data_IF_339267522525
#
_entry.id   IF_339267522525
#
_cell.length_a   1.000
_cell.length_b   1.000
_cell.length_c   1.000
_cell.angle_alpha   90.00
_cell.angle_beta   90.00
_cell.angle_gamma   90.00
#
_symmetry.space_group_name_H-M   'P 1'
#
loop_
_entity.id
_entity.type
_entity.pdbx_description
1 polymer ?
#
# COMPACT_ATOMS: atom_id res chain seq x y z
N UNK A 1 77.08 24.62 -15.98
CA UNK A 1 76.20 23.50 -15.80
C UNK A 1 75.94 22.16 -15.03
N UNK A 2 76.65 22.35 -14.10
CA UNK A 2 76.33 21.63 -12.22
C UNK A 2 75.01 22.25 -11.92
N UNK A 3 74.40 23.88 -12.11
CA UNK A 3 73.50 24.15 -11.50
C UNK A 3 72.27 24.18 -12.22
N UNK A 4 72.13 23.67 -13.67
CA UNK A 4 70.85 23.15 -14.75
C UNK A 4 70.57 21.75 -14.18
N UNK A 5 71.61 20.94 -14.00
CA UNK A 5 71.33 19.33 -13.97
C UNK A 5 70.59 19.01 -12.86
N UNK A 6 70.96 19.83 -11.56
CA UNK A 6 70.30 19.75 -10.19
C UNK A 6 68.68 20.08 -10.29
N UNK A 7 68.79 21.18 -11.46
CA UNK A 7 66.75 21.66 -11.92
C UNK A 7 66.44 20.86 -12.36
N UNK A 8 66.85 20.04 -13.28
CA UNK A 8 66.57 19.13 -14.59
C UNK A 8 66.29 17.64 -13.10
N UNK A 9 67.18 17.27 -12.31
CA UNK A 9 66.71 16.26 -11.25
C UNK A 9 65.66 16.31 -10.53
N UNK A 10 65.71 17.90 -10.04
CA UNK A 10 63.99 18.02 -9.07
C UNK A 10 62.91 18.21 -10.08
N UNK A 11 63.09 18.47 -11.04
CA UNK A 11 62.05 18.43 -11.92
C UNK A 11 61.72 17.17 -12.03
N UNK A 12 61.95 16.14 -12.45
CA UNK A 12 61.92 14.75 -12.60
C UNK A 12 61.39 13.97 -11.19
N UNK A 13 61.87 14.55 -10.06
CA UNK A 13 61.53 13.98 -8.97
C UNK A 13 60.10 14.46 -8.52
N UNK A 14 59.42 15.79 -9.20
CA UNK A 14 58.18 16.39 -8.58
C UNK A 14 56.86 15.72 -9.97
N UNK A 15 57.61 14.52 -10.68
CA UNK A 15 56.23 13.70 -11.59
C UNK A 15 56.08 12.53 -11.30
N UNK A 16 56.41 12.45 -9.72
CA UNK A 16 55.57 11.43 -9.08
C UNK A 16 54.19 11.65 -8.34
N UNK A 17 53.63 11.83 -9.27
CA UNK A 17 51.57 11.89 -8.88
C UNK A 17 51.76 10.18 -8.97
N UNK A 18 51.90 9.27 -8.11
CA UNK A 18 51.33 8.09 -7.99
C UNK A 18 49.95 8.41 -7.74
N UNK A 19 49.15 8.43 -8.67
CA UNK A 19 47.59 8.25 -8.24
C UNK A 19 47.09 7.00 -8.19
N UNK A 20 47.45 6.88 -6.89
CA UNK A 20 47.29 5.59 -6.66
C UNK A 20 45.81 4.98 -6.85
N UNK A 21 46.18 3.93 -7.52
CA UNK A 21 44.94 3.19 -8.40
C UNK A 21 43.72 2.82 -7.40
N UNK A 22 42.71 3.72 -7.44
CA UNK A 22 41.53 4.26 -7.22
C UNK A 22 40.55 2.92 -7.74
N UNK A 23 40.66 1.82 -7.14
CA UNK A 23 39.89 0.55 -7.66
C UNK A 23 38.56 1.29 -7.42
N UNK A 24 37.30 1.85 -7.76
CA UNK A 24 36.33 2.62 -7.69
C UNK A 24 35.52 0.62 -7.82
N UNK A 25 35.19 0.37 -6.05
CA UNK A 25 34.57 -0.90 -6.30
C UNK A 25 32.78 -0.77 -7.04
N UNK A 26 33.02 -1.50 -8.33
CA UNK A 26 31.39 -1.63 -8.82
C UNK A 26 30.35 -2.12 -8.57
N UNK A 27 29.24 -1.91 -7.90
CA UNK A 27 28.19 -2.08 -6.92
C UNK A 27 27.17 -2.24 -8.28
N UNK A 28 27.21 -3.59 -9.27
CA UNK A 28 26.35 -3.38 -10.38
C UNK A 28 25.23 -4.43 -10.00
N UNK A 29 24.20 -4.28 -9.86
CA UNK A 29 22.63 -5.26 -9.94
C UNK A 29 22.04 -4.71 -11.28
N UNK A 30 21.83 -3.87 -11.78
CA UNK A 30 20.89 -3.58 -12.34
C UNK A 30 20.40 -4.09 -13.37
N UNK A 31 20.50 -5.54 -13.83
CA UNK A 31 20.29 -6.50 -14.55
C UNK A 31 19.39 -7.55 -13.37
N UNK A 32 19.20 -6.90 -12.36
CA UNK A 32 18.32 -7.61 -11.31
C UNK A 32 16.87 -6.44 -11.04
N UNK A 33 15.95 -6.50 -11.44
CA UNK A 33 14.54 -5.72 -10.90
C UNK A 33 13.51 -6.49 -9.56
N UNK A 34 13.87 -7.77 -9.32
CA UNK A 34 12.57 -8.67 -8.90
C UNK A 34 13.48 -8.83 -7.01
N UNK A 35 13.12 -8.28 -6.13
CA UNK A 35 13.40 -7.96 -4.97
C UNK A 35 13.69 -9.43 -4.30
N UNK A 36 13.84 -10.35 -3.86
CA UNK A 36 14.12 -11.74 -3.22
C UNK A 36 14.25 -10.89 -1.33
N UNK A 37 13.42 -12.00 -0.59
CA UNK A 37 12.94 -11.64 0.88
C UNK A 37 13.14 -13.16 1.63
N UNK A 38 13.56 -13.42 3.33
CA UNK A 38 13.62 -14.25 3.58
C UNK A 38 12.51 -14.79 4.50
N UNK A 39 12.00 -13.81 5.01
CA UNK A 39 10.45 -13.77 5.59
C UNK A 39 9.25 -12.86 4.97
N UNK A 40 8.12 -13.06 5.58
CA UNK A 40 7.24 -12.04 5.10
C UNK A 40 7.02 -11.13 5.77
N UNK A 41 7.51 -11.13 6.76
CA UNK A 41 8.13 -9.45 7.70
C UNK A 41 8.85 -8.78 7.07
N UNK A 42 9.06 -9.06 5.53
CA UNK A 42 10.02 -8.63 4.77
C UNK A 42 11.39 -7.80 5.59
N UNK A 43 12.10 -8.52 6.84
CA UNK A 43 13.35 -7.43 7.57
C UNK A 43 14.41 -7.91 6.99
N UNK A 44 14.65 -8.71 5.62
CA UNK A 44 15.68 -8.62 5.22
C UNK A 44 15.78 -9.31 3.79
N UNK A 45 15.83 -7.94 2.55
CA UNK A 45 15.53 -7.84 1.35
C UNK A 45 16.74 -8.15 0.90
N UNK A 46 17.26 -8.71 -0.16
CA UNK A 46 18.16 -9.03 -0.92
C UNK A 46 18.04 -9.37 -2.62
N UNK A 47 19.56 -9.38 -3.31
CA UNK A 47 19.71 -9.39 -4.66
C UNK A 47 20.40 -10.41 -4.91
N UNK A 48 20.39 -11.60 -5.57
CA UNK A 48 22.04 -12.28 -5.56
C UNK A 48 22.45 -12.10 -7.01
N UNK A 49 23.48 -11.85 -7.12
CA UNK A 49 24.35 -12.70 -8.75
C UNK A 49 24.75 -14.21 -8.45
N UNK A 50 25.81 -14.78 -9.01
CA UNK A 50 26.48 -15.76 -9.07
C UNK A 50 27.31 -15.91 -8.05
N UNK A 51 28.11 -14.92 -7.49
CA UNK A 51 29.21 -15.08 -6.44
C UNK A 51 28.93 -13.55 -5.73
N UNK A 52 27.58 -12.65 -5.69
CA UNK A 52 27.38 -11.85 -4.98
C UNK A 52 26.41 -11.44 -4.47
N UNK A 53 25.98 -10.89 -3.42
CA UNK A 53 24.32 -10.33 -3.01
C UNK A 53 24.42 -8.90 -2.34
N UNK A 54 23.50 -8.47 -2.34
CA UNK A 54 23.30 -6.88 -1.83
C UNK A 54 22.16 -7.09 -0.90
N UNK A 55 22.15 -6.91 0.26
CA UNK A 55 21.22 -7.07 1.40
C UNK A 55 20.73 -5.62 1.84
N UNK A 56 19.41 -5.54 1.97
CA UNK A 56 18.98 -4.56 2.48
C UNK A 56 18.28 -5.04 3.68
N UNK A 57 18.46 -4.19 4.99
CA UNK A 57 17.68 -5.02 6.54
C UNK A 57 17.43 -3.92 6.59
N UNK A 58 15.89 -3.56 6.76
CA UNK A 58 14.77 -2.81 7.51
C UNK A 58 14.09 -3.42 8.64
N UNK A 59 13.57 -2.76 9.53
CA UNK A 59 13.07 -3.53 10.44
C UNK A 59 11.59 -3.51 9.89
N UNK A 60 10.54 -4.94 10.60
CA UNK A 60 9.53 -4.93 10.18
C UNK A 60 8.45 -3.42 10.07
N UNK A 61 7.11 -3.80 9.30
CA UNK A 61 6.36 -2.99 8.84
C UNK A 61 6.94 -1.30 8.71
N UNK A 62 8.32 -1.64 7.47
CA UNK A 62 8.65 -0.36 6.77
C UNK A 62 8.06 -0.38 5.26
N UNK A 63 7.69 -2.10 5.00
CA UNK A 63 6.87 -1.52 3.66
C UNK A 63 5.38 -1.41 3.93
N UNK A 64 4.94 0.10 3.92
CA UNK A 64 3.83 0.22 4.44
C UNK A 64 2.97 0.55 3.24
N UNK A 65 1.70 -0.31 3.38
CA UNK A 65 1.02 -0.34 2.36
C UNK A 65 0.25 0.74 2.29
N UNK A 66 0.39 2.02 1.81
CA UNK A 66 0.08 3.19 1.75
C UNK A 66 1.14 3.96 0.38
N UNK A 67 0.12 4.60 -0.46
CA UNK A 67 0.50 5.23 -1.38
C UNK A 67 1.50 6.32 -1.43
N UNK A 68 2.42 6.54 -1.69
CA UNK A 68 3.44 7.68 -1.35
C UNK A 68 4.55 7.23 -1.36
N UNK A 69 6.01 8.47 -1.05
CA UNK A 69 7.59 8.15 -0.81
C UNK A 69 7.55 7.97 0.64
N UNK A 70 8.30 7.40 0.89
CA UNK A 70 9.35 7.42 2.57
C UNK A 70 10.70 7.61 2.46
N UNK A 71 10.92 8.29 2.80
CA UNK A 71 12.90 7.92 3.05
C UNK A 71 13.20 7.72 4.19
N UNK A 72 14.20 7.00 4.04
CA UNK A 72 14.81 6.26 5.68
C UNK A 72 16.04 6.62 5.17
N UNK A 73 17.19 6.61 6.92
CA UNK A 73 18.32 7.01 6.56
C UNK A 73 19.05 5.69 6.86
N UNK A 74 20.08 5.40 5.97
CA UNK A 74 21.50 3.82 5.74
C UNK A 74 22.07 4.73 7.23
N UNK A 75 22.55 3.31 8.38
CA UNK A 75 23.67 3.65 9.14
C UNK A 75 24.17 2.19 9.37
N UNK A 76 25.35 2.37 9.32
CA UNK A 76 25.88 1.11 9.97
C UNK A 76 25.82 0.65 11.57
N UNK A 77 25.21 1.35 12.43
CA UNK A 77 24.67 1.31 13.87
C UNK A 77 23.27 0.95 14.13
N UNK A 78 22.83 1.92 12.70
CA UNK A 78 21.43 1.62 12.70
C UNK A 78 20.60 0.63 12.41
N UNK A 79 18.72 0.57 12.55
CA UNK A 79 18.17 -0.05 11.78
C UNK A 79 18.13 -0.38 10.26
N UNK A 80 18.58 0.25 9.60
CA UNK A 80 18.93 0.20 8.26
C UNK A 80 20.17 0.18 7.81
N UNK A 81 20.13 -1.35 6.84
CA UNK A 81 21.43 -1.39 6.32
C UNK A 81 21.65 -1.96 5.29
N UNK A 82 22.30 -1.23 4.37
CA UNK A 82 22.81 -1.89 3.38
C UNK A 82 24.10 -2.36 2.96
N UNK A 83 24.40 -3.74 2.68
CA UNK A 83 25.30 -4.89 2.62
C UNK A 83 25.84 -5.18 1.43
N UNK A 84 26.97 -5.09 0.77
CA UNK A 84 27.35 -6.03 -0.38
C UNK A 84 28.03 -6.64 0.02
N UNK A 85 28.21 -8.34 -0.44
CA UNK A 85 29.41 -9.07 -0.21
C UNK A 85 29.30 -10.05 -1.43
N UNK A 86 30.62 -10.33 -1.39
CA UNK A 86 31.16 -11.36 -2.41
C UNK A 86 31.79 -12.32 -1.72
N UNK A 87 31.65 -13.57 -2.30
CA UNK A 87 31.87 -15.37 -2.13
C UNK A 87 33.01 -15.96 -2.81
N UNK A 88 33.19 -17.04 -2.11
CA UNK A 88 34.58 -17.84 -2.91
C UNK A 88 33.77 -18.91 -3.85
N UNK A 89 31.95 -18.92 -4.06
CA UNK A 89 31.57 -19.97 -4.83
C UNK A 89 29.73 -19.18 -4.77
N UNK A 90 29.01 -20.15 -5.42
CA UNK A 90 27.94 -19.70 -5.94
C UNK A 90 26.67 -19.37 -4.74
N UNK A 91 26.70 -18.04 -4.53
CA UNK A 91 25.32 -17.86 -2.86
C UNK A 91 24.11 -17.90 -3.86
N UNK A 92 22.86 -18.39 -3.10
CA UNK A 92 21.82 -19.21 -3.26
C UNK A 92 21.10 -18.65 -2.09
N UNK A 93 19.58 -18.76 -1.78
CA UNK A 93 18.48 -17.90 -1.12
C UNK A 93 19.04 -18.67 0.48
N UNK A 94 19.44 -20.20 0.05
CA UNK A 94 20.13 -20.76 1.58
C UNK A 94 21.05 -20.24 2.55
N UNK A 95 22.36 -19.48 1.59
CA UNK A 95 23.34 -19.05 2.11
C UNK A 95 23.13 -17.83 2.80
N UNK A 96 21.45 -17.27 2.28
CA UNK A 96 21.26 -16.16 3.03
C UNK A 96 20.52 -16.25 3.90
N UNK A 97 19.09 -16.89 3.97
CA UNK A 97 18.22 -16.58 5.20
C UNK A 97 17.92 -18.56 5.93
N UNK A 98 18.72 -19.45 5.63
CA UNK A 98 18.77 -20.57 6.48
C UNK A 98 19.25 -20.30 7.93
N UNK A 99 18.43 -20.71 8.99
CA UNK A 99 18.51 -20.32 10.39
C UNK A 99 20.12 -21.17 10.98
N UNK A 100 19.85 -21.90 9.77
CA UNK A 100 21.47 -22.71 10.25
C UNK A 100 22.29 -22.52 8.13
N UNK A 101 23.06 -21.64 8.04
CA UNK A 101 23.51 -21.45 6.98
C UNK A 101 24.64 -22.48 7.06
N UNK A 102 24.79 -23.14 5.15
CA UNK A 102 25.51 -23.50 5.00
C UNK A 102 27.23 -23.55 5.16
N UNK A 103 28.29 -23.84 5.25
CA UNK A 103 29.10 -23.51 5.65
C UNK A 103 30.29 -23.26 4.41
N UNK A 104 29.12 -23.14 2.99
CA UNK A 104 30.18 -22.73 1.70
C UNK A 104 28.71 -22.18 1.20
N UNK A 105 29.30 -21.29 0.41
CA UNK A 105 30.45 -20.62 -0.04
C UNK A 105 30.35 -19.67 1.65
N UNK A 106 31.73 -19.58 1.20
CA UNK A 106 32.26 -18.43 1.82
C UNK A 106 32.94 -17.00 1.71
N UNK A 107 32.21 -16.11 2.60
CA UNK A 107 32.06 -14.75 1.92
C UNK A 107 33.63 -14.10 2.21
N UNK A 108 34.09 -13.72 0.88
CA UNK A 108 35.77 -12.75 0.70
C UNK A 108 35.52 -11.24 1.09
N UNK A 109 34.46 -11.15 1.19
CA UNK A 109 34.71 -9.72 1.07
C UNK A 109 32.98 -9.00 1.69
N UNK A 110 32.94 -8.50 2.39
CA UNK A 110 31.67 -7.65 2.88
C UNK A 110 32.04 -6.11 3.40
N UNK A 111 31.33 -4.90 3.10
CA UNK A 111 31.00 -3.51 3.00
C UNK A 111 29.32 -3.40 3.62
N UNK A 112 29.53 -3.03 4.47
CA UNK A 112 28.63 -2.21 4.90
C UNK A 112 28.42 -0.83 4.67
N UNK A 113 27.15 0.12 4.21
CA UNK A 113 27.10 1.44 3.97
C UNK A 113 27.25 2.00 5.13
N UNK A 114 27.76 3.11 5.07
CA UNK A 114 28.52 4.15 6.21
C UNK A 114 27.31 5.09 6.30
N UNK A 115 26.62 5.31 5.58
CA UNK A 115 25.28 6.25 5.02
C UNK A 115 25.04 6.17 3.65
N UNK A 116 23.80 7.34 3.55
CA UNK A 116 22.98 7.26 2.21
C UNK A 116 21.64 7.03 2.43
N UNK A 117 20.40 7.42 1.80
CA UNK A 117 19.66 7.52 1.73
C UNK A 117 18.81 6.39 1.16
N UNK A 118 17.51 5.70 1.74
CA UNK A 118 16.79 4.77 0.98
C UNK A 118 15.24 5.71 0.83
N UNK A 119 15.28 5.53 -0.57
CA UNK A 119 14.08 6.02 -1.27
C UNK A 119 12.70 4.51 -1.54
N UNK A 120 11.54 4.70 -0.99
CA UNK A 120 10.69 3.85 -1.26
C UNK A 120 9.34 4.81 -1.78
N UNK A 121 8.93 4.28 -3.22
CA UNK A 121 7.90 4.48 -3.58
C UNK A 121 6.86 3.86 -3.69
N UNK A 122 5.78 3.49 -3.18
CA UNK A 122 4.96 2.86 -3.04
C UNK A 122 3.00 2.74 -3.75
N UNK A 123 2.94 2.29 -4.64
CA UNK A 123 1.70 1.96 -5.79
C UNK A 123 1.05 0.83 -5.21
N UNK A 124 -0.63 1.57 -5.65
CA UNK A 124 -1.41 0.60 -4.89
C UNK A 124 -1.44 -0.15 -6.62
N UNK A 125 -1.76 -1.62 -6.56
CA UNK A 125 -1.93 -3.03 -7.72
C UNK A 125 -3.70 -2.76 -7.75
N UNK A 126 -4.01 -2.55 -8.99
CA UNK A 126 -5.50 -2.21 -9.16
C UNK A 126 -6.13 -4.26 -10.02
N UNK A 127 -6.92 -4.87 -9.37
CA UNK A 127 -7.47 -5.46 -10.58
C UNK A 127 -9.48 -5.31 -11.31
N UNK A 128 -9.06 -5.69 -12.68
CA UNK A 128 -10.95 -5.30 -12.39
C UNK A 128 -11.75 -6.55 -12.44
N UNK A 129 -12.98 -5.91 -11.89
CA UNK A 129 -13.69 -7.25 -11.37
C UNK A 129 -14.77 -7.75 -12.31
N UNK A 130 -15.43 -8.76 -12.31
CA UNK A 130 -16.12 -9.47 -13.50
C UNK A 130 -17.44 -8.02 -13.13
N UNK A 131 -17.46 -7.19 -12.45
CA UNK A 131 -18.92 -6.39 -11.88
C UNK A 131 -18.88 -4.92 -12.85
N UNK A 132 -17.54 -5.19 -13.13
CA UNK A 132 -17.02 -3.42 -14.12
C UNK A 132 -16.48 -2.95 -12.69
N UNK A 133 -15.97 -3.16 -12.08
CA UNK A 133 -15.19 -2.55 -10.88
C UNK A 133 -13.76 -2.62 -11.06
N UNK A 134 -13.23 -2.47 -9.94
CA UNK A 134 -11.83 -2.66 -9.05
C UNK A 134 -11.07 -2.51 -7.93
N UNK A 135 -10.44 -3.81 -7.76
CA UNK A 135 -9.79 -3.79 -6.55
C UNK A 135 -8.83 -3.42 -6.05
N UNK A 136 -7.96 -3.51 -5.00
CA UNK A 136 -6.58 -2.96 -4.37
C UNK A 136 -6.28 -4.71 -4.22
N UNK A 137 -5.51 -5.24 -4.79
CA UNK A 137 -4.83 -6.67 -4.54
C UNK A 137 -3.61 -6.37 -4.20
N UNK A 138 -3.15 -5.22 -3.84
CA UNK A 138 -1.57 -5.00 -2.96
C UNK A 138 -1.17 -3.73 -3.39
N UNK A 139 0.30 -4.01 -2.76
CA UNK A 139 1.53 -2.48 -2.91
C UNK A 139 2.27 -2.71 -4.11
N UNK A 140 2.76 -2.20 -4.83
CA UNK A 140 4.56 -2.36 -5.42
C UNK A 140 5.14 -1.30 -4.41
N UNK A 141 6.29 -1.64 -3.96
CA UNK A 141 7.26 -0.90 -3.41
C UNK A 141 8.82 -1.00 -4.07
N UNK A 142 8.55 0.38 -5.01
CA UNK A 142 9.95 0.53 -5.37
C UNK A 142 11.00 1.29 -4.20
N UNK A 143 12.00 0.12 -4.51
CA UNK A 143 13.55 1.05 -3.91
C UNK A 143 14.64 1.04 -4.56
N UNK A 144 15.07 2.62 -3.74
CA UNK A 144 15.91 2.94 -4.52
C UNK A 144 17.23 3.48 -3.35
N UNK A 145 18.43 4.38 -3.96
CA UNK A 145 18.97 4.83 -2.41
C UNK A 145 19.47 5.82 -3.49
N UNK A 146 20.04 7.03 -2.31
CA UNK A 146 20.77 7.72 -2.68
C UNK A 146 22.17 8.40 -2.44
N UNK A 147 23.61 8.51 -2.47
CA UNK A 147 24.20 9.27 -1.75
C UNK A 147 24.91 7.89 -0.96
N UNK A 148 24.99 6.52 -1.30
CA UNK A 148 25.36 5.47 -0.48
C UNK A 148 26.57 5.76 -0.41
N UNK A 149 27.46 5.63 0.71
CA UNK A 149 28.46 5.93 1.17
C UNK A 149 29.39 4.29 1.54
N UNK A 150 29.86 3.40 0.56
CA UNK A 150 30.74 2.47 1.10
C UNK A 150 32.52 2.92 1.62
N UNK A 151 33.09 2.63 2.35
CA UNK A 151 34.85 2.43 2.64
C UNK A 151 35.19 1.45 1.34
N UNK A 152 36.34 2.34 0.69
CA UNK A 152 37.14 1.90 -0.01
C UNK A 152 38.50 1.49 0.74
N UNK A 153 39.12 0.64 -0.25
CA UNK A 153 40.33 0.37 -0.19
C UNK A 153 41.82 0.83 0.21
N UNK A 154 41.68 2.39 -0.02
CA UNK A 154 42.48 4.26 0.06
C UNK A 154 42.18 4.60 1.54
N UNK A 155 41.07 4.09 2.05
CA UNK A 155 40.65 4.75 3.53
C UNK A 155 40.21 5.84 3.46
N UNK A 156 39.46 6.09 2.02
CA UNK A 156 38.57 7.19 1.47
C UNK A 156 36.90 6.37 1.73
N UNK A 157 36.16 7.58 1.38
CA UNK A 157 34.41 6.57 1.31
C UNK A 157 34.25 7.09 -0.55
N UNK A 158 34.15 5.79 -0.94
CA UNK A 158 33.17 5.89 -2.33
C UNK A 158 31.57 6.43 -2.23
N UNK A 159 31.39 7.14 -2.95
CA UNK A 159 29.86 7.98 -3.06
C UNK A 159 29.38 7.30 -4.29
N UNK A 160 27.89 6.26 -4.08
CA UNK A 160 27.19 6.10 -5.24
C UNK A 160 26.06 6.74 -5.47
N UNK A 161 26.29 7.83 -6.24
CA UNK A 161 25.33 9.09 -6.10
C UNK A 161 23.83 8.53 -6.32
N UNK A 162 23.81 7.67 -6.94
CA UNK A 162 22.24 6.26 -6.91
C UNK A 162 22.48 5.02 -7.62
N UNK A 163 21.28 4.33 -6.73
CA UNK A 163 21.82 2.84 -6.59
C UNK A 163 20.36 2.36 -7.09
N UNK A 164 19.61 1.79 -7.54
CA UNK A 164 18.38 1.09 -7.99
C UNK A 164 18.46 0.09 -7.06
N UNK A 165 16.92 -1.03 -6.39
CA UNK A 165 17.65 -1.79 -6.03
C UNK A 165 16.38 -2.80 -6.67
N UNK A 166 14.86 -2.29 -6.85
CA UNK A 166 14.19 -2.85 -7.67
C UNK A 166 12.37 -2.87 -6.79
N UNK A 167 11.93 -3.81 -7.43
CA UNK A 167 10.51 -3.75 -6.97
C UNK A 167 10.19 -4.84 -6.11
N UNK A 168 9.49 -4.54 -4.97
CA UNK A 168 8.74 -5.91 -4.19
C UNK A 168 7.12 -5.47 -3.96
N UNK A 169 6.45 -6.64 -4.10
CA UNK A 169 5.17 -6.34 -3.92
C UNK A 169 4.73 -7.42 -2.95
N UNK A 170 3.63 -6.42 -1.97
CA UNK A 170 3.12 -6.79 -0.38
C UNK A 170 1.64 -7.25 -0.98
N UNK A 171 1.25 -7.92 -0.18
CA UNK A 171 -0.56 -8.90 -0.23
C UNK A 171 -1.37 -7.99 0.37
N UNK A 172 -2.83 -8.24 0.42
CA UNK A 172 -3.64 -7.37 0.16
C UNK A 172 -4.81 -6.21 1.37
N UNK A 173 -5.18 -5.54 1.52
CA UNK A 173 -6.27 -5.24 2.08
C UNK A 173 -7.70 -5.32 1.39
N UNK A 174 -7.71 -6.62 1.32
CA UNK A 174 -9.29 -7.53 1.18
C UNK A 174 -10.11 -6.60 1.80
N UNK A 175 -10.85 -5.64 0.81
CA UNK A 175 -11.94 -5.03 1.73
C UNK A 175 -13.74 -6.15 1.53
N UNK A 176 -13.72 -6.94 2.47
CA UNK A 176 -14.67 -7.35 2.95
C UNK A 176 -16.12 -6.57 2.28
N UNK A 177 -16.32 -6.51 0.53
CA UNK A 177 -17.80 -5.96 0.20
C UNK A 177 -19.41 -7.24 0.53
N UNK A 178 -19.21 -8.05 1.24
CA UNK A 178 -19.82 -9.32 1.35
C UNK A 178 -21.34 -9.15 2.23
N UNK A 179 -22.12 -8.63 2.03
CA UNK A 179 -23.60 -7.90 2.81
C UNK A 179 -24.41 -9.47 2.57
N UNK A 180 -24.21 -10.26 4.15
CA UNK A 180 -24.92 -11.10 4.38
C UNK A 180 -26.41 -11.56 3.87
N UNK A 181 -27.50 -10.82 4.45
CA UNK A 181 -28.59 -10.56 3.96
C UNK A 181 -29.66 -10.13 3.14
N UNK A 182 -28.88 -9.59 2.34
CA UNK A 182 -29.44 -8.07 1.37
C UNK A 182 -30.74 -7.42 1.57
N UNK A 183 -30.47 -7.69 3.53
CA UNK A 183 -30.95 -6.68 4.21
C UNK A 183 -30.70 -5.33 4.19
N UNK A 184 -31.17 -4.17 3.90
CA UNK A 184 -30.96 -3.01 4.49
C UNK A 184 -31.70 -2.83 5.43
N UNK A 185 -31.57 -1.92 6.34
CA UNK A 185 -31.67 -1.22 7.72
C UNK A 185 -32.18 0.24 7.52
N UNK A 186 -32.69 0.86 8.30
CA UNK A 186 -32.90 2.59 8.37
C UNK A 186 -33.02 2.78 9.77
N UNK A 187 -32.24 3.99 10.23
CA UNK A 187 -32.33 4.38 10.83
C UNK A 187 -32.46 6.50 10.97
N UNK A 188 -32.81 7.41 11.83
CA UNK A 188 -32.55 8.35 12.22
C UNK A 188 -30.98 8.61 13.17
N UNK A 189 -30.56 9.35 12.78
CA UNK A 189 -28.83 9.85 12.75
C UNK A 189 -29.16 11.15 13.58
N UNK A 190 -28.86 11.92 14.65
CA UNK A 190 -28.45 13.37 14.81
C UNK A 190 -27.89 13.95 13.95
N UNK A 191 -26.09 13.23 13.56
CA UNK A 191 -25.07 13.73 12.69
C UNK A 191 -25.18 13.30 11.48
N UNK A 192 -26.15 12.05 11.16
CA UNK A 192 -26.33 11.62 9.91
C UNK A 192 -27.18 11.74 9.25
N UNK A 193 -28.67 12.23 9.79
CA UNK A 193 -29.84 12.55 9.10
C UNK A 193 -30.27 11.06 8.67
N UNK A 194 -31.16 11.13 8.12
CA UNK A 194 -31.95 9.50 7.91
C UNK A 194 -30.87 8.40 7.01
N UNK A 195 -30.43 7.40 7.46
CA UNK A 195 -29.05 6.49 7.52
C UNK A 195 -30.02 5.16 6.68
N UNK A 196 -29.72 4.68 5.56
CA UNK A 196 -30.01 3.07 4.89
C UNK A 196 -28.25 2.51 4.96
N UNK A 197 -28.46 1.54 5.86
CA UNK A 197 -26.89 0.80 5.97
C UNK A 197 -27.37 -1.01 6.19
N UNK A 198 -26.36 -1.34 5.25
CA UNK A 198 -26.29 -2.92 5.51
C UNK A 198 -24.27 -2.66 5.92
N UNK A 199 -24.62 -4.32 6.78
CA UNK A 199 -23.23 -4.72 7.34
C UNK A 199 -22.88 -6.39 7.60
N UNK A 200 -22.26 -5.98 7.63
CA UNK A 200 -21.56 -7.73 8.00
C UNK A 200 -20.67 -7.59 8.82
N UNK A 201 -19.48 -8.98 9.30
CA UNK A 201 -18.69 -9.11 10.07
C UNK A 201 -17.14 -7.87 9.51
N UNK A 202 -17.28 -7.30 10.49
CA UNK A 202 -16.14 -6.43 10.78
C UNK A 202 -15.93 -4.98 9.54
N UNK A 203 -17.59 -5.24 9.03
CA UNK A 203 -17.78 -4.12 7.38
C UNK A 203 -18.94 -3.40 7.16
N UNK A 204 -19.17 -2.10 7.42
CA UNK A 204 -20.66 -0.99 6.84
C UNK A 204 -20.56 -0.70 5.37
N UNK A 205 -21.79 -0.82 5.18
CA UNK A 205 -21.59 0.56 4.09
C UNK A 205 -23.04 0.90 4.16
N UNK A 206 -23.02 2.56 4.37
CA UNK A 206 -24.04 3.07 4.44
C UNK A 206 -24.51 4.52 3.35
N UNK A 207 -25.45 4.76 3.02
CA UNK A 207 -26.32 6.28 2.65
C UNK A 207 -26.30 6.77 3.60
N UNK A 208 -25.63 8.25 4.02
CA UNK A 208 -26.13 9.13 4.98
C UNK A 208 -26.88 9.96 4.71
N UNK A 209 -27.44 10.50 5.44
CA UNK A 209 -28.54 11.73 4.64
C UNK A 209 -29.25 11.43 3.07
N UNK A 210 -29.63 9.61 3.41
CA UNK A 210 -30.75 9.73 1.94
C UNK A 210 -31.44 10.54 1.36
N UNK A 211 -32.03 11.45 0.26
CA UNK A 211 -32.74 12.06 0.24
C UNK A 211 -34.25 11.29 0.21
N UNK A 212 -35.32 11.65 0.63
CA UNK A 212 -36.23 11.07 1.03
C UNK A 212 -37.02 10.88 0.07
N UNK A 213 -37.44 11.53 -1.40
CA UNK A 213 -37.54 11.52 -2.31
C UNK A 213 -36.99 9.96 -3.22
N UNK A 214 -36.39 9.21 -2.67
CA UNK A 214 -35.81 7.84 -3.33
C UNK A 214 -36.11 6.90 -2.47
N UNK A 215 -36.97 6.94 -1.15
CA UNK A 215 -37.52 5.77 -0.61
C UNK A 215 -39.20 6.29 -0.12
N UNK A 216 -40.07 7.08 -1.08
CA UNK A 216 -41.35 6.95 -0.39
C UNK A 216 -41.74 5.79 -0.46
N UNK A 217 -43.05 5.45 0.38
CA UNK A 217 -44.26 4.76 0.32
C UNK A 217 -45.03 4.07 -1.15
N UNK A 218 -44.56 4.52 -2.20
CA UNK A 218 -44.79 4.75 -3.55
C UNK A 218 -44.18 3.46 -4.51
N UNK A 219 -44.75 2.69 -5.20
CA UNK A 219 -44.08 1.86 -6.30
C UNK A 219 -43.60 2.49 -7.06
N UNK A 220 -42.44 2.28 -7.51
CA UNK A 220 -42.10 2.77 -8.68
C UNK A 220 -42.53 2.25 -10.22
N UNK A 221 -43.08 2.68 -11.36
CA UNK A 221 -42.93 2.05 -12.97
C UNK A 221 -41.77 1.36 -13.14
N UNK A 222 -42.66 0.25 -14.16
CA UNK A 222 -41.76 -0.71 -14.18
C UNK A 222 -40.72 -0.24 -15.10
N UNK A 223 -39.13 -0.32 -14.73
CA UNK A 223 -38.30 0.00 -15.93
C UNK A 223 -37.80 1.25 -15.47
N UNK A 224 -38.20 2.01 -14.34
CA UNK A 224 -38.01 3.59 -13.96
C UNK A 224 -37.99 3.49 -12.74
N UNK A 225 -36.49 3.28 -12.33
CA UNK A 225 -36.28 3.19 -10.60
C UNK A 225 -35.97 4.55 -10.70
N UNK A 226 -35.99 5.34 -9.18
CA UNK A 226 -35.91 6.85 -8.72
C UNK A 226 -34.25 6.42 -8.75
N UNK A 227 -33.46 7.72 -9.14
CA UNK A 227 -32.57 7.95 -9.10
C UNK A 227 -31.60 9.01 -8.14
N UNK A 228 -30.50 9.00 -6.96
CA UNK A 228 -30.07 9.74 -6.42
C UNK A 228 -29.00 9.99 -6.92
N UNK A 229 -28.06 11.30 -7.25
CA UNK A 229 -26.56 11.67 -7.13
C UNK A 229 -26.10 11.29 -5.73
N UNK A 230 -25.01 11.08 -5.49
CA UNK A 230 -23.88 11.21 -4.34
C UNK A 230 -23.48 12.09 -4.66
N UNK A 231 -22.92 12.77 -3.40
CA UNK A 231 -22.75 14.10 -3.12
C UNK A 231 -22.04 14.14 -1.51
N UNK A 232 -21.34 15.07 -1.24
CA UNK A 232 -20.56 15.32 -0.07
C UNK A 232 -21.86 15.52 1.10
N UNK A 233 -22.74 15.87 0.82
CA UNK A 233 -23.55 16.34 1.67
C UNK A 233 -24.92 15.91 1.77
N UNK A 234 -25.41 15.51 0.81
CA UNK A 234 -26.57 14.35 0.30
C UNK A 234 -26.45 12.92 0.43
N UNK A 235 -26.96 11.87 0.00
CA UNK A 235 -26.97 10.85 -0.32
C UNK A 235 -25.20 10.27 -0.40
N UNK A 236 -24.65 10.56 0.72
CA UNK A 236 -22.96 10.25 1.21
C UNK A 236 -22.71 8.83 1.89
N UNK A 237 -22.28 8.33 0.60
CA UNK A 237 -22.12 6.83 0.33
C UNK A 237 -20.92 6.41 1.68
N UNK A 238 -21.31 5.68 2.72
CA UNK A 238 -19.70 5.84 3.56
C UNK A 238 -19.33 3.81 3.96
N UNK A 239 -18.44 3.74 3.26
CA UNK A 239 -17.87 2.10 3.93
C UNK A 239 -16.91 2.12 4.64
N UNK A 240 -17.41 1.23 5.84
CA UNK A 240 -16.10 1.15 7.36
C UNK A 240 -15.74 0.07 7.51
N UNK A 241 -14.33 -0.16 7.90
CA UNK A 241 -13.64 -1.08 8.58
C UNK A 241 -14.00 -0.92 9.85
N UNK A 242 -13.84 -2.16 10.77
CA UNK A 242 -14.13 -2.54 11.67
C UNK A 242 -12.91 -3.34 12.67
N UNK A 243 -12.64 -2.90 13.98
CA UNK A 243 -11.60 -3.97 14.59
C UNK A 243 -12.68 -3.62 15.98
N UNK A 244 -12.22 -5.04 16.73
CA UNK A 244 -12.21 -5.21 18.49
C UNK A 244 -13.58 -5.46 18.84
N UNK A 245 -14.58 -5.82 18.12
CA UNK A 245 -15.76 -5.58 19.12
C UNK A 245 -17.13 -6.59 17.27
N UNK A 246 -18.71 -6.56 17.99
CA UNK A 246 -19.36 -6.77 17.04
C UNK A 246 -20.16 -5.98 16.37
N UNK A 247 -20.74 -5.73 15.04
CA UNK A 247 -21.46 -4.83 14.67
C UNK A 247 -23.30 -5.29 15.07
N UNK A 248 -24.23 -4.86 15.53
CA UNK A 248 -25.26 -5.14 15.59
C UNK A 248 -26.24 -3.70 14.73
N UNK A 249 -27.76 -4.06 14.32
CA UNK A 249 -28.21 -3.45 13.31
C UNK A 249 -28.46 -1.91 14.96
N UNK A 250 -28.53 -2.18 15.96
CA UNK A 250 -28.70 -1.41 16.71
C UNK A 250 -27.81 -0.41 16.74
N UNK A 251 -26.45 -0.88 16.58
CA UNK A 251 -25.30 -0.13 16.27
C UNK A 251 -25.26 1.35 15.91
N UNK A 252 -25.61 1.53 14.48
CA UNK A 252 -25.76 2.53 13.51
C UNK A 252 -26.85 3.69 14.23
N UNK A 253 -28.11 3.57 14.92
CA UNK A 253 -29.06 3.86 15.36
C UNK A 253 -29.30 4.18 16.53
N UNK A 254 -28.34 4.64 17.18
CA UNK A 254 -27.84 4.64 18.60
C UNK A 254 -27.28 6.09 18.17
N UNK A 255 -27.41 7.13 19.78
CA UNK A 255 -27.34 8.68 19.04
C UNK A 255 -26.51 8.76 21.16
N UNK A 256 -25.15 9.36 21.28
CA UNK A 256 -24.34 8.85 20.04
C UNK A 256 -24.07 7.79 19.54
N UNK A 257 -23.04 7.70 18.16
CA UNK A 257 -22.86 6.14 17.83
C UNK A 257 -22.19 5.64 19.00
N UNK A 258 -21.97 4.31 18.75
CA UNK A 258 -20.82 3.74 20.30
C UNK A 258 -19.60 3.40 19.45
N UNK A 259 -18.35 3.85 20.33
CA UNK A 259 -17.19 3.81 20.16
C UNK A 259 -16.04 2.19 19.90
N UNK A 260 -17.46 1.51 19.52
CA UNK A 260 -16.93 -0.32 19.79
C UNK A 260 -18.11 -1.23 19.20
N UNK A 261 -17.67 -1.14 18.19
CA UNK A 261 -16.19 -1.75 17.71
C UNK A 261 -15.18 -0.49 16.88
N UNK A 262 -14.24 -0.04 17.07
CA UNK A 262 -13.78 0.84 16.45
C UNK A 262 -13.34 1.02 15.11
N UNK A 263 -13.72 1.66 14.60
CA UNK A 263 -13.61 2.20 12.94
C UNK A 263 -11.77 2.31 12.45
N UNK A 264 -11.11 1.30 11.86
CA UNK A 264 -9.88 1.48 11.58
C UNK A 264 -9.78 1.69 10.15
N UNK A 265 -10.57 2.28 9.45
CA UNK A 265 -10.56 2.78 7.93
C UNK A 265 -12.21 3.02 7.61
N UNK A 266 -12.40 4.47 6.81
CA UNK A 266 -13.59 4.89 6.61
C UNK A 266 -13.20 5.41 4.74
N UNK A 267 -14.05 4.85 4.09
CA UNK A 267 -14.07 5.40 2.49
C UNK A 267 -15.76 6.17 2.17
N UNK A 268 -15.10 7.41 1.55
CA UNK A 268 -16.31 8.01 1.19
C UNK A 268 -16.91 7.77 -0.52
N UNK A 269 -17.75 7.91 -0.76
CA UNK A 269 -18.47 7.70 -2.22
C UNK A 269 -18.49 8.95 -2.79
N UNK A 270 -17.03 9.42 -3.49
CA UNK A 270 -16.56 10.43 -4.56
C UNK A 270 -17.68 10.97 -5.17
N UNK A 271 -18.59 9.43 -5.99
CA UNK A 271 -19.41 9.72 -7.47
C UNK A 271 -20.00 8.44 -7.44
N UNK A 272 -20.75 8.71 -8.51
CA UNK A 272 -21.85 7.54 -9.05
C UNK A 272 -23.00 8.02 -8.02
N UNK A 273 -24.71 7.18 -8.49
CA UNK A 273 -25.74 7.41 -8.24
C UNK A 273 -26.37 6.07 -7.69
N UNK A 274 -27.33 6.46 -6.83
CA UNK A 274 -27.78 5.47 -6.08
C UNK A 274 -29.49 5.27 -6.96
N UNK A 275 -29.78 4.01 -7.46
CA UNK A 275 -31.06 3.47 -8.08
C UNK A 275 -31.57 3.19 -6.55
N UNK A 276 -33.53 2.73 -7.23
CA UNK A 276 -34.14 2.34 -5.74
C UNK A 276 -34.93 2.11 -6.62
N UNK A 277 -35.41 1.09 -6.97
CA UNK A 277 -36.95 0.46 -7.12
C UNK A 277 -37.80 -0.01 -6.08
N UNK A 278 -39.32 0.43 -6.10
CA UNK A 278 -40.08 0.13 -5.01
C UNK A 278 -41.13 -0.86 -5.37
N UNK A 279 -41.36 -1.75 -4.56
CA UNK A 279 -42.60 -2.58 -5.26
C UNK A 279 -43.75 -2.89 -4.11
N UNK A 280 -45.04 -2.91 -3.86
CA UNK A 280 -45.92 -3.38 -3.25
C UNK A 280 -45.77 -4.53 -2.56
N UNK A 281 -45.71 -4.79 -1.56
CA UNK A 281 -45.98 -6.47 -1.01
C UNK A 281 -46.56 -6.36 -0.21
N UNK A 282 -47.63 -5.60 0.11
CA UNK A 282 -48.77 -5.45 0.99
C UNK A 282 -49.67 -4.62 1.29
N UNK A 283 -50.66 -4.58 1.65
CA UNK A 283 -51.88 -3.11 1.30
C UNK A 283 -50.92 -1.63 2.08
N UNK A 284 -50.09 -1.70 2.67
CA UNK A 284 -49.52 -0.92 3.28
C UNK A 284 -47.77 -1.08 3.35
N UNK A 285 -47.38 -2.18 2.90
CA UNK A 285 -45.77 -2.67 3.14
C UNK A 285 -45.07 -2.50 1.80
N UNK A 286 -44.44 -1.48 1.54
CA UNK A 286 -43.44 -1.37 0.37
C UNK A 286 -41.65 -1.93 0.70
N UNK A 287 -41.32 -2.77 -0.64
CA UNK A 287 -39.98 -3.00 -0.38
C UNK A 287 -39.21 -2.22 -1.48
N UNK A 288 -38.10 -1.31 -0.90
CA UNK A 288 -36.99 -0.82 -1.70
C UNK A 288 -35.82 -1.75 -2.24
N UNK A 289 -35.41 -1.75 -3.36
CA UNK A 289 -34.04 -2.40 -3.32
C UNK A 289 -33.25 -1.46 -3.98
N UNK A 290 -32.15 -1.66 -3.26
CA UNK A 290 -31.43 -0.13 -2.99
C UNK A 290 -29.94 -0.33 -3.73
N UNK A 291 -29.66 -0.04 -5.11
CA UNK A 291 -28.60 -0.44 -5.59
C UNK A 291 -27.73 0.85 -5.85
N UNK A 292 -26.42 1.15 -5.73
CA UNK A 292 -25.34 1.53 -6.14
C UNK A 292 -25.11 1.43 -7.67
N UNK A 293 -24.50 2.47 -8.02
CA UNK A 293 -24.48 2.70 -9.40
C UNK A 293 -22.75 3.50 -9.46
N UNK A 294 -22.33 2.74 -10.01
CA UNK A 294 -20.55 3.19 -10.96
C UNK A 294 -20.78 4.06 -9.51
N UNK A 295 -20.45 3.24 -8.18
CA UNK A 295 -19.52 3.95 -7.16
C UNK A 295 -17.97 3.92 -6.57
N UNK A 296 -17.51 5.00 -6.92
CA UNK A 296 -15.62 5.88 -6.56
C UNK A 296 -15.87 5.56 -5.27
N UNK A 297 -15.47 4.47 -4.38
CA UNK A 297 -15.07 4.59 -2.82
C UNK A 297 -13.31 4.86 -2.87
N UNK A 298 -13.36 5.92 -1.94
CA UNK A 298 -11.85 7.04 -1.42
C UNK A 298 -11.39 6.81 0.29
N UNK A 299 -10.56 6.58 0.59
CA UNK A 299 -10.44 6.59 1.35
C UNK A 299 -8.84 7.96 2.33
N UNK A 300 -8.94 8.86 0.95
CA UNK A 300 -8.00 10.29 0.94
C UNK A 300 -6.62 9.51 0.71
N UNK A 301 -6.26 8.39 0.40
CA UNK A 301 -4.92 7.79 0.01
C UNK A 301 -5.21 7.06 -1.38
N UNK A 302 -6.07 6.49 -1.70
CA UNK A 302 -6.09 5.37 -2.52
C UNK A 302 -8.27 5.48 -2.66
N UNK A 303 -7.87 5.32 -4.03
CA UNK A 303 -10.33 5.01 -4.26
C UNK A 303 -10.09 3.59 -5.55
N UNK A 304 -11.27 2.97 -5.15
CA UNK A 304 -11.60 1.79 -6.35
C UNK A 304 -13.00 2.20 -6.52
N UNK A 305 -13.73 1.49 -8.13
CA UNK A 305 -15.24 1.04 -8.34
C UNK A 305 -15.74 -0.28 -7.56
N UNK A 306 -16.91 0.20 -7.01
CA UNK A 306 -17.05 -1.16 -6.20
C UNK A 306 -18.16 -1.79 -6.89
N UNK A 307 -18.46 -1.27 -8.43
CA UNK A 307 -18.92 -2.08 -9.91
C UNK A 307 -19.99 -1.25 -10.06
N UNK A 308 -19.75 -1.53 -11.31
CA UNK A 308 -21.39 -0.58 -12.26
C UNK A 308 -23.08 -0.93 -11.31
N UNK A 309 -22.63 -1.90 -11.22
CA UNK A 309 -23.69 -2.10 -10.16
C UNK A 309 -23.57 -2.72 -8.56
N UNK A 310 -24.15 -2.10 -7.54
CA UNK A 310 -23.63 -2.91 -6.35
C UNK A 310 -25.20 -2.82 -5.50
N UNK A 311 -25.54 -3.78 -4.78
CA UNK A 311 -26.66 -4.04 -4.09
C UNK A 311 -26.21 -3.35 -2.75
N UNK A 312 -26.62 -2.73 -1.94
CA UNK A 312 -26.97 -2.38 -1.28
C UNK A 312 -27.84 -3.26 -0.49
N UNK A 313 -29.23 -3.19 -0.55
CA UNK A 313 -29.61 -3.93 0.01
C UNK A 313 -31.30 -3.98 -0.32
N UNK A 314 -32.23 -4.90 0.27
CA UNK A 314 -33.80 -4.62 0.38
C UNK A 314 -34.12 -3.81 1.41
N UNK A 315 -34.81 -2.59 1.26
CA UNK A 315 -35.56 -2.30 2.81
C UNK A 315 -37.31 -2.17 3.00
N UNK A 316 -37.21 -2.21 3.93
CA UNK A 316 -39.06 -2.90 3.96
C UNK A 316 -39.26 -1.75 4.97
N UNK A 317 -40.64 -0.82 4.21
CA UNK A 317 -41.12 0.44 5.30
C UNK A 317 -42.54 -0.01 5.07
N UNK A 318 -43.42 0.87 6.03
CA UNK A 318 -44.82 0.62 5.76
C UNK A 318 -45.26 2.16 6.14
N UNK A 319 -46.66 2.46 5.27
CA UNK A 319 -47.32 3.54 5.55
C UNK A 319 -48.29 3.78 6.84
N UNK A 320 -48.72 4.77 7.13
CA UNK A 320 -49.55 4.70 8.14
C UNK A 320 -51.14 4.58 7.63
#
# INVERSE_FOLDING_TARGET
MKKYASLLLFALLLNGCDDGDLTVEQFDFDDITDIQHCSDNYELLYKLKSQESLLLQIPEDQLKNTKGEQTLSLSTTGNYKLVYRRYDGTVTKSSICDAIRPATPNVTNEWFAKGGTVIINTFPNYTPTDTGGTRITGYTHNISFTNVSYPNSSGTDQIIPELAFGNIVTGEDDLNLTFSDEKAHLCTSTTNGTVVYNFSEGTSIAINNIDPALIPNQATPSGSPRTGLISATQNRVIYNVYSNGLLTTDYFCQTPIPATPVITQTWTGLSGSIEVTTTTVGPTVFKHVIVLKNVILDNGNVSFQLGTSFLLGELQTQSN
#
